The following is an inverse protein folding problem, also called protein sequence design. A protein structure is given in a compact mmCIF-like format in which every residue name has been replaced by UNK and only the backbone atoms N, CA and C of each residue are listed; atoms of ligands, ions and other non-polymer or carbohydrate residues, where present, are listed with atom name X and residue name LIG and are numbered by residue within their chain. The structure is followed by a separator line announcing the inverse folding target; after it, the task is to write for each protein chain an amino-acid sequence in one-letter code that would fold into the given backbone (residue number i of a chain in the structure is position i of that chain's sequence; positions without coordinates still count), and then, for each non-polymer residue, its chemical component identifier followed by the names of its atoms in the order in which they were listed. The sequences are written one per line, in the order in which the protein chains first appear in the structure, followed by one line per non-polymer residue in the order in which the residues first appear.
data_IF_489465490488
#
_entry.id   IF_489465490488
#
_cell.length_a   1.000
_cell.length_b   1.000
_cell.length_c   1.000
_cell.angle_alpha   90.00
_cell.angle_beta   90.00
_cell.angle_gamma   90.00
#
_symmetry.space_group_name_H-M   'P 1'
#
loop_
_entity.id
_entity.type
_entity.pdbx_description
1 polymer ?
#
# COMPACT_ATOMS: atom_id res chain seq x y z
N UNK A 1 -29.89 39.41 15.34
CA UNK A 1 -28.75 39.98 15.89
C UNK A 1 -28.35 39.61 16.96
N UNK A 2 -27.15 38.93 16.55
CA UNK A 2 -26.37 37.77 17.39
C UNK A 2 -25.39 38.34 18.21
N UNK A 3 -25.42 38.89 19.52
CA UNK A 3 -23.81 39.13 20.08
C UNK A 3 -24.05 38.27 21.51
N UNK A 4 -23.44 38.17 22.28
CA UNK A 4 -22.56 36.94 23.48
C UNK A 4 -23.73 37.39 24.63
N UNK A 5 -24.61 37.02 24.56
CA UNK A 5 -25.77 37.05 26.05
C UNK A 5 -24.34 38.20 26.92
N UNK A 6 -24.88 39.00 27.12
CA UNK A 6 -24.24 39.95 28.11
C UNK A 6 -24.27 39.02 29.56
N UNK A 7 -23.40 38.83 30.05
CA UNK A 7 -23.23 37.72 31.50
C UNK A 7 -23.26 38.68 32.68
N UNK A 8 -23.36 39.84 32.62
CA UNK A 8 -23.30 41.25 33.42
C UNK A 8 -24.80 42.09 34.05
N UNK A 9 -25.70 41.30 32.83
CA UNK A 9 -26.95 42.37 32.65
C UNK A 9 -27.52 42.08 34.38
N UNK A 10 -27.83 43.41 35.30
CA UNK A 10 -28.52 43.18 36.73
C UNK A 10 -29.72 42.45 36.67
N UNK A 11 -30.25 41.50 37.23
CA UNK A 11 -31.44 40.70 37.56
C UNK A 11 -32.62 41.45 36.80
N UNK A 12 -33.18 40.11 36.59
CA UNK A 12 -34.37 40.29 35.26
C UNK A 12 -35.41 41.05 35.48
N UNK A 13 -35.40 42.54 35.22
CA UNK A 13 -36.32 43.48 35.76
C UNK A 13 -37.68 42.66 35.33
N UNK A 14 -37.93 42.30 36.40
CA UNK A 14 -39.27 41.54 36.34
C UNK A 14 -39.89 40.53 36.75
N UNK A 15 -40.17 40.50 38.28
CA UNK A 15 -40.77 39.10 39.10
C UNK A 15 -39.89 37.81 38.91
N UNK A 16 -38.90 37.70 40.02
CA UNK A 16 -38.08 36.84 40.38
C UNK A 16 -39.19 35.51 40.99
N UNK A 17 -39.80 35.58 41.34
CA UNK A 17 -40.93 34.62 41.98
C UNK A 17 -42.35 34.79 40.57
N UNK A 18 -43.20 33.59 40.50
CA UNK A 18 -44.45 33.51 39.49
C UNK A 18 -45.58 33.92 40.63
N UNK A 19 -46.42 34.04 40.52
CA UNK A 19 -47.92 34.63 41.24
C UNK A 19 -47.76 34.03 42.45
N UNK A 20 -47.65 32.92 42.17
CA UNK A 20 -47.83 31.69 43.37
C UNK A 20 -46.59 31.72 44.25
N UNK A 21 -45.93 32.50 43.92
CA UNK A 21 -44.75 32.14 45.05
C UNK A 21 -43.39 31.72 44.78
N UNK A 22 -43.38 30.65 43.74
CA UNK A 22 -42.24 29.96 43.29
C UNK A 22 -41.55 30.56 42.12
N UNK A 23 -40.39 30.17 41.86
CA UNK A 23 -39.04 30.97 41.50
C UNK A 23 -39.37 30.89 39.95
N UNK A 24 -38.83 31.48 39.42
CA UNK A 24 -39.27 31.68 37.79
C UNK A 24 -37.96 30.93 37.20
N UNK A 25 -38.05 29.81 36.01
CA UNK A 25 -37.31 29.45 35.73
C UNK A 25 -36.26 30.14 35.10
N UNK A 26 -36.45 31.43 35.08
CA UNK A 26 -35.09 32.39 34.58
C UNK A 26 -34.27 32.41 36.25
N UNK A 27 -35.30 32.82 37.53
CA UNK A 27 -34.39 32.95 38.48
C UNK A 27 -33.40 31.66 39.16
N UNK A 28 -34.26 30.56 38.97
CA UNK A 28 -33.72 28.89 39.05
C UNK A 28 -32.20 29.14 38.41
N UNK A 29 -32.39 29.43 37.02
CA UNK A 29 -31.24 29.46 36.19
C UNK A 29 -30.14 30.25 36.49
N UNK A 30 -29.69 31.23 37.08
CA UNK A 30 -29.59 32.53 37.49
C UNK A 30 -29.02 32.34 38.90
N UNK A 31 -29.57 31.79 39.80
CA UNK A 31 -29.16 31.22 40.68
C UNK A 31 -28.33 29.99 40.66
N UNK A 32 -28.34 28.96 40.10
CA UNK A 32 -27.82 28.07 39.60
C UNK A 32 -26.32 28.27 38.92
N UNK A 33 -26.40 29.15 38.02
CA UNK A 33 -25.29 29.76 37.50
C UNK A 33 -24.32 30.15 38.62
N UNK A 34 -25.12 31.22 39.54
CA UNK A 34 -23.92 31.85 40.52
C UNK A 34 -23.45 30.82 41.67
N UNK A 35 -24.10 29.88 42.10
CA UNK A 35 -24.03 28.91 42.48
C UNK A 35 -22.25 28.11 42.03
N UNK A 36 -22.76 27.37 40.51
CA UNK A 36 -21.63 27.29 39.47
C UNK A 36 -20.21 27.67 39.60
N UNK A 37 -20.34 29.08 39.88
CA UNK A 37 -19.24 30.40 39.56
C UNK A 37 -18.74 30.98 41.06
N UNK A 38 -19.55 30.87 41.84
CA UNK A 38 -18.67 31.10 43.30
C UNK A 38 -19.40 29.91 44.00
N UNK A 39 -19.67 28.79 44.40
CA UNK A 39 -20.01 27.54 45.23
C UNK A 39 -21.15 28.24 46.12
N UNK A 40 -21.77 29.67 46.27
CA UNK A 40 -22.51 30.39 46.79
C UNK A 40 -24.19 30.82 46.17
N UNK A 41 -24.85 30.51 46.92
CA UNK A 41 -26.11 30.79 46.88
C UNK A 41 -27.05 31.40 47.31
N UNK A 42 -27.72 32.65 47.50
CA UNK A 42 -28.68 33.29 48.35
C UNK A 42 -29.84 32.67 48.30
N UNK A 43 -30.08 32.48 49.47
CA UNK A 43 -31.58 32.25 50.09
C UNK A 43 -32.30 30.72 49.20
N UNK A 44 -31.58 30.03 48.91
CA UNK A 44 -31.80 28.44 48.97
C UNK A 44 -31.18 27.51 50.24
N UNK A 45 -32.06 26.65 50.34
CA UNK A 45 -31.56 25.68 51.49
C UNK A 45 -30.60 24.45 51.75
N UNK A 46 -29.99 24.25 52.68
CA UNK A 46 -29.52 23.24 52.23
C UNK A 46 -29.68 22.12 51.19
N UNK A 47 -30.43 21.42 51.55
CA UNK A 47 -31.31 20.45 51.17
C UNK A 47 -31.19 20.67 49.40
N UNK A 48 -31.48 21.71 48.75
CA UNK A 48 -31.25 22.39 47.57
C UNK A 48 -29.67 22.19 46.80
N UNK A 49 -28.85 22.53 47.66
CA UNK A 49 -27.60 22.33 47.58
C UNK A 49 -26.97 20.98 47.35
N UNK A 50 -27.14 20.23 48.66
CA UNK A 50 -26.86 18.52 48.43
C UNK A 50 -27.62 18.05 47.00
N UNK A 51 -28.95 18.66 47.04
CA UNK A 51 -29.13 17.78 44.94
C UNK A 51 -28.57 18.34 44.13
N UNK A 52 -28.47 19.56 44.23
CA UNK A 52 -26.84 20.12 43.16
C UNK A 52 -25.49 19.14 43.69
N UNK A 53 -25.10 19.60 44.10
CA UNK A 53 -24.05 18.50 44.69
C UNK A 53 -24.29 17.11 43.89
N UNK A 54 -25.06 16.06 44.27
CA UNK A 54 -25.57 14.86 43.62
C UNK A 54 -25.99 14.79 42.04
N UNK A 55 -26.51 16.39 41.40
CA UNK A 55 -26.19 16.07 40.02
C UNK A 55 -24.89 16.65 39.32
N UNK A 56 -24.18 17.25 39.90
CA UNK A 56 -23.17 17.84 39.14
C UNK A 56 -22.46 16.36 39.67
N UNK A 57 -22.16 15.39 40.68
CA UNK A 57 -21.44 14.24 40.99
C UNK A 57 -21.63 13.35 40.12
N UNK A 58 -22.92 13.21 39.57
CA UNK A 58 -23.39 12.04 38.38
C UNK A 58 -23.50 12.63 37.20
N UNK A 59 -23.41 13.49 36.64
CA UNK A 59 -22.96 14.36 35.57
C UNK A 59 -21.59 14.13 35.29
N UNK A 60 -20.50 14.47 36.34
CA UNK A 60 -19.48 13.96 36.14
C UNK A 60 -19.02 12.69 35.36
N UNK A 61 -19.47 11.34 36.56
CA UNK A 61 -19.16 10.62 36.18
C UNK A 61 -19.61 9.97 34.90
N UNK A 62 -21.02 10.53 34.46
CA UNK A 62 -21.60 10.73 33.08
C UNK A 62 -20.14 10.94 32.14
N UNK A 63 -19.90 11.74 31.80
CA UNK A 63 -18.96 12.37 31.23
C UNK A 63 -17.57 11.18 30.79
N UNK A 64 -16.94 11.54 32.41
CA UNK A 64 -15.72 10.27 32.34
C UNK A 64 -15.78 9.05 31.69
N UNK A 65 -17.49 8.48 31.85
CA UNK A 65 -17.23 6.84 31.32
C UNK A 65 -17.57 7.51 29.76
N UNK A 66 -18.17 8.50 29.67
CA UNK A 66 -18.87 8.83 27.84
C UNK A 66 -16.74 8.93 27.28
N UNK A 67 -16.10 9.79 27.77
CA UNK A 67 -14.50 10.02 27.54
C UNK A 67 -13.88 8.97 27.31
N UNK A 68 -13.76 7.96 28.03
CA UNK A 68 -13.58 6.35 28.20
C UNK A 68 -14.10 5.98 27.25
N UNK A 69 -15.35 5.74 26.44
CA UNK A 69 -15.97 4.85 25.76
C UNK A 69 -15.54 5.60 24.51
N UNK A 70 -15.45 6.89 24.66
CA UNK A 70 -14.75 7.72 23.13
C UNK A 70 -13.16 7.32 22.35
N UNK A 71 -12.75 7.16 23.60
CA UNK A 71 -10.84 6.96 23.38
C UNK A 71 -10.86 5.53 23.36
N UNK A 72 -12.06 4.38 23.97
CA UNK A 72 -11.82 2.92 23.03
C UNK A 72 -11.73 2.84 21.64
N UNK A 73 -13.28 3.57 21.76
CA UNK A 73 -13.39 3.40 20.23
C UNK A 73 -12.43 3.77 19.32
N UNK A 74 -11.64 5.11 19.08
CA UNK A 74 -10.67 5.76 18.62
C UNK A 74 -9.31 4.80 18.62
N UNK A 75 -9.05 3.92 19.64
CA UNK A 75 -8.29 3.07 19.78
C UNK A 75 -8.30 1.80 18.67
N UNK A 76 -10.05 1.41 18.90
CA UNK A 76 -10.24 0.37 17.97
C UNK A 76 -10.02 0.35 16.74
N UNK A 77 -10.62 2.06 16.27
CA UNK A 77 -10.71 2.54 14.88
C UNK A 77 -9.72 2.63 14.20
N UNK A 78 -8.23 2.84 15.08
CA UNK A 78 -6.71 3.20 14.42
C UNK A 78 -6.44 1.95 14.01
N UNK A 79 -6.39 0.95 15.61
CA UNK A 79 -6.14 -0.34 15.26
C UNK A 79 -6.39 -1.38 13.82
N UNK A 80 -7.97 -0.96 13.27
CA UNK A 80 -8.68 -1.41 12.49
C UNK A 80 -7.96 -1.17 11.11
N UNK A 81 -8.02 0.20 11.43
CA UNK A 81 -7.04 1.38 10.03
C UNK A 81 -5.89 0.61 9.52
N UNK A 82 -5.45 0.44 10.65
CA UNK A 82 -3.31 0.08 10.36
C UNK A 82 -3.39 -1.42 10.22
N UNK A 83 -4.49 -2.53 9.96
CA UNK A 83 -4.60 -3.73 10.06
C UNK A 83 -4.94 -3.69 8.67
N UNK A 84 -6.19 -2.66 8.08
CA UNK A 84 -6.16 -2.82 6.38
C UNK A 84 -5.24 -2.05 5.73
N UNK A 85 -4.95 -1.41 6.14
CA UNK A 85 -3.37 -0.87 5.68
C UNK A 85 -2.13 -1.91 5.28
N UNK A 86 -2.17 -2.85 6.26
CA UNK A 86 -1.18 -3.75 6.31
C UNK A 86 -1.22 -4.68 5.19
N UNK A 87 -2.60 -5.07 5.03
CA UNK A 87 -3.52 -6.41 4.43
C UNK A 87 -3.04 -5.66 2.77
N UNK A 88 -3.04 -4.16 2.71
CA UNK A 88 -3.37 -4.11 1.40
C UNK A 88 -1.60 -4.01 1.08
N UNK A 89 -1.20 -3.45 1.90
CA UNK A 89 0.44 -3.61 1.14
C UNK A 89 1.34 -5.29 1.34
N UNK A 90 0.49 -6.24 2.12
CA UNK A 90 1.08 -7.59 1.98
C UNK A 90 0.40 -8.02 0.48
N UNK A 91 -1.06 -7.50 -0.17
CA UNK A 91 -1.70 -7.89 -1.14
C UNK A 91 -0.44 -7.41 -2.26
N UNK A 92 -0.42 -6.18 -2.22
CA UNK A 92 0.48 -5.55 -3.44
C UNK A 92 2.16 -6.27 -3.52
N UNK A 93 2.27 -6.51 -2.02
CA UNK A 93 3.72 -7.10 -2.44
C UNK A 93 3.61 -8.86 -3.13
N UNK A 94 2.65 -9.75 -3.17
CA UNK A 94 2.34 -10.56 -3.18
C UNK A 94 2.19 -10.66 -4.81
N UNK A 95 1.66 -9.36 -5.27
CA UNK A 95 1.44 -9.04 -6.90
C UNK A 95 2.75 -8.92 -7.60
N UNK A 96 3.39 -8.43 -6.74
CA UNK A 96 4.55 -7.62 -7.23
C UNK A 96 5.48 -9.06 -7.24
N UNK A 97 5.37 -9.56 -6.42
CA UNK A 97 6.42 -11.35 -6.13
C UNK A 97 6.11 -12.21 -7.84
N UNK A 98 4.43 -12.33 -7.87
CA UNK A 98 4.16 -13.25 -8.80
C UNK A 98 4.62 -12.42 -10.02
N UNK A 99 4.48 -11.09 -10.43
CA UNK A 99 4.65 -10.64 -11.63
C UNK A 99 6.78 -10.70 -11.80
N UNK A 100 7.45 -10.84 -11.10
CA UNK A 100 8.90 -10.72 -10.77
C UNK A 100 9.04 -12.34 -10.92
N UNK A 101 7.92 -13.39 -10.59
CA UNK A 101 8.12 -14.40 -10.78
C UNK A 101 8.55 -15.17 -12.37
N UNK A 102 7.42 -14.74 -12.96
CA UNK A 102 7.10 -15.02 -14.37
C UNK A 102 7.75 -13.94 -15.38
N UNK A 103 8.15 -12.72 -14.72
CA UNK A 103 9.63 -12.50 -15.35
C UNK A 103 10.90 -13.81 -15.59
N UNK A 104 11.54 -13.78 -14.43
CA UNK A 104 12.30 -14.92 -14.07
C UNK A 104 11.87 -15.68 -14.87
N UNK A 105 10.98 -16.50 -14.72
CA UNK A 105 10.69 -17.57 -15.52
C UNK A 105 11.19 -17.41 -17.26
N UNK A 106 10.12 -16.35 -17.69
CA UNK A 106 10.61 -16.23 -19.27
C UNK A 106 11.87 -15.63 -19.35
N UNK A 107 12.53 -14.85 -19.04
CA UNK A 107 14.18 -14.95 -19.16
C UNK A 107 14.50 -16.06 -19.21
N UNK A 108 14.68 -17.19 -18.06
CA UNK A 108 15.23 -18.51 -18.15
C UNK A 108 14.66 -18.93 -19.56
N UNK A 109 13.53 -18.92 -20.10
CA UNK A 109 12.78 -19.57 -21.23
C UNK A 109 13.99 -19.24 -22.31
N UNK A 110 14.41 -17.85 -22.37
CA UNK A 110 14.81 -17.02 -23.32
C UNK A 110 16.43 -17.23 -23.79
N UNK A 111 16.85 -17.75 -22.32
CA UNK A 111 17.95 -17.84 -22.13
C UNK A 111 18.75 -19.40 -22.59
N UNK A 112 17.83 -20.28 -22.55
CA UNK A 112 17.63 -21.45 -22.81
C UNK A 112 17.66 -21.33 -24.24
N UNK A 113 16.37 -21.13 -24.61
CA UNK A 113 16.76 -20.57 -26.30
C UNK A 113 17.68 -20.39 -27.28
N UNK A 114 18.45 -19.33 -26.38
CA UNK A 114 19.29 -18.65 -26.82
C UNK A 114 20.66 -20.01 -26.39
N UNK A 115 20.58 -20.50 -25.73
CA UNK A 115 21.95 -21.42 -25.47
C UNK A 115 21.71 -22.55 -26.71
N UNK A 116 20.77 -22.90 -27.10
CA UNK A 116 20.33 -24.05 -28.02
C UNK A 116 20.57 -23.60 -29.50
N UNK A 117 19.71 -22.24 -29.30
CA UNK A 117 20.42 -21.62 -30.82
C UNK A 117 22.05 -21.27 -31.35
N UNK A 118 22.55 -21.14 -30.12
CA UNK A 118 24.34 -21.23 -29.94
C UNK A 118 24.81 -22.45 -30.57
N UNK A 119 24.52 -23.27 -29.37
CA UNK A 119 24.81 -24.92 -30.34
C UNK A 119 24.38 -25.33 -31.64
N UNK A 120 23.06 -24.91 -32.45
CA UNK A 120 22.67 -25.15 -33.26
C UNK A 120 24.33 -24.47 -34.75
N UNK A 121 24.31 -23.24 -34.49
CA UNK A 121 25.02 -22.14 -34.67
C UNK A 121 26.22 -22.83 -34.88
N UNK A 122 27.23 -23.55 -33.88
CA UNK A 122 28.51 -24.51 -33.81
C UNK A 122 28.50 -25.68 -34.42
N UNK A 123 27.08 -25.46 -34.26
CA UNK A 123 27.00 -27.33 -35.23
C UNK A 123 26.90 -27.20 -36.92
N UNK A 124 26.28 -25.89 -37.26
CA UNK A 124 26.36 -25.77 -38.63
C UNK A 124 27.41 -24.85 -39.31
N UNK A 125 28.18 -24.37 -38.35
CA UNK A 125 29.73 -24.15 -38.39
C UNK A 125 30.37 -25.04 -38.86
N UNK A 126 30.23 -25.77 -38.15
CA UNK A 126 31.28 -27.11 -37.76
C UNK A 126 30.90 -28.16 -39.67
N UNK A 127 29.77 -27.94 -39.51
CA UNK A 127 29.05 -28.78 -40.68
C UNK A 127 29.65 -27.50 -42.06
N UNK A 128 29.71 -26.70 -42.05
CA UNK A 128 30.26 -26.07 -43.50
C UNK A 128 31.82 -26.03 -43.35
N UNK A 129 32.68 -26.18 -42.19
CA UNK A 129 34.14 -25.78 -42.42
C UNK A 129 34.51 -27.61 -42.77
N UNK A 130 33.64 -28.50 -42.35
CA UNK A 130 33.76 -30.30 -42.87
C UNK A 130 33.48 -30.07 -44.68
N UNK A 131 32.25 -30.07 -45.26
CA UNK A 131 32.34 -29.46 -46.05
C UNK A 131 33.07 -29.03 -47.05
N UNK A 132 33.36 -28.02 -46.65
CA UNK A 132 34.92 -26.63 -47.11
C UNK A 132 35.84 -27.87 -47.57
N UNK A 133 36.05 -28.61 -45.69
CA UNK A 133 37.35 -28.87 -46.79
C UNK A 133 37.32 -30.47 -47.49
N UNK A 134 36.24 -31.22 -47.10
CA UNK A 134 36.25 -32.20 -48.04
C UNK A 134 36.21 -31.79 -49.59
N UNK A 135 35.32 -30.58 -50.23
CA UNK A 135 35.22 -29.93 -51.36
C UNK A 135 36.35 -29.96 -52.09
N UNK A 136 37.47 -29.12 -50.85
CA UNK A 136 38.92 -28.83 -51.53
C UNK A 136 39.56 -29.79 -51.59
N UNK A 137 39.52 -30.89 -50.59
CA UNK A 137 40.26 -32.49 -50.91
C UNK A 137 40.23 -33.19 -51.98
N UNK A 138 38.18 -33.21 -52.80
CA UNK A 138 37.85 -33.64 -54.00
C UNK A 138 38.80 -32.79 -55.30
N UNK A 139 38.92 -31.33 -54.83
CA UNK A 139 39.49 -30.36 -56.79
C UNK A 139 40.49 -30.94 -56.39
N UNK A 140 41.46 -31.02 -54.81
CA UNK A 140 43.12 -31.25 -55.20
C UNK A 140 43.93 -32.88 -55.96
N UNK A 141 42.52 -33.47 -55.11
CA UNK A 141 42.42 -35.04 -56.05
C UNK A 141 42.29 -35.50 -57.39
N UNK A 142 41.17 -34.39 -58.03
CA UNK A 142 41.27 -34.25 -59.13
C UNK A 142 42.35 -33.53 -60.18
N UNK A 143 42.93 -32.61 -59.55
CA UNK A 143 43.64 -31.64 -59.88
C UNK A 143 44.92 -32.52 -60.31
N UNK A 144 45.26 -33.76 -59.42
CA UNK A 144 46.34 -34.28 -59.17
C UNK A 144 46.22 -35.62 -59.93
N UNK A 145 44.95 -36.15 -59.81
CA UNK A 145 44.83 -37.14 -61.51
C UNK A 145 45.32 -36.70 -62.71
N UNK A 146 44.73 -35.47 -62.78
CA UNK A 146 44.39 -35.08 -64.25
C UNK A 146 46.20 -34.63 -64.51
N UNK A 147 46.55 -34.42 -63.76
CA UNK A 147 48.21 -33.98 -63.74
C UNK A 147 48.98 -35.28 -64.10
N UNK A 148 48.65 -36.17 -63.46
CA UNK A 148 49.28 -37.46 -63.77
C UNK A 148 49.01 -38.30 -65.02
N UNK A 149 47.92 -37.88 -65.62
CA UNK A 149 47.06 -38.48 -66.51
C UNK A 149 48.23 -37.54 -67.82
N UNK A 150 47.59 -36.82 -67.97
CA UNK A 150 48.75 -35.93 -68.60
C UNK A 150 50.48 -35.56 -68.66
N UNK A 151 50.56 -36.15 -67.55
CA UNK A 151 52.33 -36.76 -67.66
C UNK A 151 52.54 -38.35 -67.91
N UNK A 152 51.69 -39.09 -68.59
CA UNK A 152 51.84 -40.54 -68.98
C UNK A 152 52.40 -40.42 -70.10
N UNK A 153 53.37 -41.17 -70.28
CA UNK A 153 54.17 -40.62 -71.99
C UNK A 153 53.13 -41.56 -72.88
N UNK A 154 52.95 -40.84 -73.40
CA UNK A 154 51.99 -41.78 -75.00
C UNK A 154 52.80 -42.95 -75.02
N UNK A 155 52.21 -44.01 -75.53
CA UNK A 155 53.19 -45.36 -76.03
C UNK A 155 52.89 -44.70 -77.47
N UNK A 156 54.32 -44.09 -77.93
CA UNK A 156 54.17 -43.93 -79.27
C UNK A 156 54.43 -45.38 -79.83
N UNK A 157 53.25 -46.12 -80.40
CA UNK A 157 53.58 -46.88 -81.27
C UNK A 157 53.68 -46.75 -82.93
N UNK A 158 55.08 -45.98 -82.97
CA UNK A 158 55.70 -45.73 -84.16
C UNK A 158 57.25 -46.37 -84.04
N UNK A 159 57.34 -47.63 -84.62
CA UNK A 159 58.72 -48.39 -84.97
C UNK A 159 58.53 -48.31 -86.28
N UNK A 160 59.52 -47.33 -87.16
CA UNK A 160 59.83 -48.25 -88.10
C UNK A 160 61.49 -48.60 -88.21
N UNK A 161 61.12 -49.69 -88.83
CA UNK A 161 62.22 -50.86 -89.43
C UNK A 161 63.41 -50.04 -90.30
#
# INVERSE_FOLDING_TARGET
MTGPRDLNSPLPAGKICNTDGTPTLQFQAFIRRMWERTGYSPGNDTTWIAAEADIASLSTQVAITKADHAQRAAYEAQSLTALRCSQAILAKAQEALDVATMALLQAQASETRALKALENAQELATLFLTARSEAQAAQSQNESMTFTVMNRPWPSSHNPS
#
